data_IF_676465375374
#
_entry.id   IF_676465375374
#
_cell.length_a   1.000
_cell.length_b   1.000
_cell.length_c   1.000
_cell.angle_alpha   90.00
_cell.angle_beta   90.00
_cell.angle_gamma   90.00
#
_symmetry.space_group_name_H-M   'P 1'
#
loop_
_entity.id
_entity.type
_entity.pdbx_description
1 polymer ?
#
# COMPACT_ATOMS: atom_id res chain seq x y z
N UNK A 1 -11.03 6.29 -5.10
CA UNK A 1 -10.95 6.10 -3.79
C UNK A 1 -11.46 7.26 -3.44
N UNK A 2 -12.46 8.24 -4.12
CA UNK A 2 -13.04 8.97 -3.09
C UNK A 2 -14.61 8.32 -2.42
N UNK A 3 -15.07 7.35 -3.40
CA UNK A 3 -16.05 6.46 -3.35
C UNK A 3 -15.79 5.56 -1.94
N UNK A 4 -14.66 4.81 -1.85
CA UNK A 4 -14.63 3.62 -0.83
C UNK A 4 -14.26 4.35 0.41
N UNK A 5 -14.49 5.24 1.21
CA UNK A 5 -14.13 5.99 2.16
C UNK A 5 -14.75 5.58 3.31
N UNK A 6 -15.98 4.50 3.21
CA UNK A 6 -16.46 3.04 4.54
C UNK A 6 -16.10 2.08 4.30
N UNK A 7 -15.33 1.24 3.65
CA UNK A 7 -14.83 0.27 3.44
C UNK A 7 -14.01 0.20 4.57
N UNK A 8 -14.13 -1.47 5.53
CA UNK A 8 -13.29 -1.40 6.70
C UNK A 8 -11.84 -1.74 6.43
N UNK A 9 -10.86 -1.59 7.00
CA UNK A 9 -9.65 -1.01 6.58
C UNK A 9 -8.87 -2.60 6.32
N UNK A 10 -9.25 -3.59 6.72
CA UNK A 10 -9.31 -4.85 5.90
C UNK A 10 -9.63 -4.96 4.34
N UNK A 11 -9.96 -4.65 4.32
CA UNK A 11 -10.54 -4.86 2.69
C UNK A 11 -10.08 -3.52 2.07
N UNK A 12 -9.88 -2.30 2.12
CA UNK A 12 -9.17 -1.51 1.60
C UNK A 12 -7.54 -1.74 1.28
N UNK A 13 -7.31 -2.25 2.40
CA UNK A 13 -5.67 -2.64 2.27
C UNK A 13 -5.19 -3.95 1.47
N UNK A 14 -6.17 -5.20 1.15
CA UNK A 14 -6.72 -5.83 1.19
C UNK A 14 -6.96 -5.85 -1.16
N UNK A 15 -7.36 -4.43 -1.24
CA UNK A 15 -7.76 -4.27 -2.39
C UNK A 15 -6.53 -3.55 -2.95
N UNK A 16 -5.94 -2.43 -2.74
CA UNK A 16 -4.73 -2.05 -2.61
C UNK A 16 -3.37 -2.88 -2.82
N UNK A 17 -3.66 -3.97 -1.78
CA UNK A 17 -2.12 -4.98 -2.62
C UNK A 17 -2.49 -5.55 -4.18
N UNK A 18 -3.54 -5.92 -4.10
CA UNK A 18 -3.65 -6.46 -5.47
C UNK A 18 -3.71 -5.46 -6.41
N UNK A 19 -3.89 -4.38 -6.22
CA UNK A 19 -3.32 -3.14 -7.34
C UNK A 19 -2.05 -2.73 -7.44
N UNK A 20 -1.50 -3.05 -6.42
CA UNK A 20 0.14 -2.52 -6.08
C UNK A 20 0.59 -4.05 -6.86
N UNK A 21 0.41 -5.31 -6.43
CA UNK A 21 1.02 -6.57 -7.35
C UNK A 21 0.81 -6.78 -8.82
N UNK A 22 -0.64 -6.06 -8.78
CA UNK A 22 -0.71 -5.97 -10.63
C UNK A 22 0.21 -4.70 -11.17
N UNK A 23 0.70 -3.43 -10.65
CA UNK A 23 1.76 -2.82 -11.35
C UNK A 23 2.64 -3.48 -11.00
N UNK A 24 3.44 -3.97 -9.94
CA UNK A 24 4.73 -4.63 -9.62
C UNK A 24 5.05 -5.44 -10.80
N UNK A 25 3.89 -6.25 -11.15
CA UNK A 25 4.02 -7.53 -12.01
C UNK A 25 4.16 -6.99 -13.43
N UNK A 26 3.67 -5.97 -13.88
CA UNK A 26 4.16 -4.68 -15.56
C UNK A 26 5.22 -4.28 -14.98
N UNK A 27 5.52 -3.71 -14.07
CA UNK A 27 6.82 -2.50 -14.06
C UNK A 27 8.07 -3.70 -13.80
N UNK A 28 8.08 -4.48 -13.33
CA UNK A 28 9.13 -5.38 -12.99
C UNK A 28 9.81 -5.87 -14.01
N UNK A 29 9.11 -6.22 -15.39
CA UNK A 29 9.45 -6.52 -16.53
C UNK A 29 10.63 -5.45 -17.61
N UNK A 30 10.29 -4.69 -17.06
CA UNK A 30 10.94 -3.10 -17.48
C UNK A 30 11.83 -2.80 -17.04
N UNK A 31 12.13 -3.70 -15.83
CA UNK A 31 13.72 -3.38 -14.97
C UNK A 31 13.92 -2.39 -13.84
N UNK A 32 13.44 -1.50 -14.15
CA UNK A 32 13.71 -0.57 -13.29
C UNK A 32 13.11 -0.59 -11.30
N UNK A 33 13.88 -1.47 -10.90
CA UNK A 33 13.62 -1.44 -9.42
C UNK A 33 13.66 0.01 -8.27
N UNK A 34 14.40 1.03 -9.28
CA UNK A 34 13.86 2.46 -8.38
C UNK A 34 12.54 3.08 -8.40
N UNK A 35 12.61 2.74 -9.88
CA UNK A 35 10.90 3.23 -9.62
C UNK A 35 9.43 2.34 -9.33
N UNK A 36 9.94 1.08 -9.04
CA UNK A 36 9.00 0.43 -8.11
C UNK A 36 9.12 0.66 -6.58
N UNK A 37 10.35 1.00 -6.19
CA UNK A 37 10.60 1.89 -4.47
C UNK A 37 9.76 3.25 -4.56
N UNK A 38 9.87 4.00 -5.68
CA UNK A 38 9.38 5.35 -5.96
C UNK A 38 7.75 5.26 -5.76
N UNK A 39 7.42 4.50 -6.65
CA UNK A 39 5.83 4.42 -6.80
C UNK A 39 5.79 3.45 -5.38
N UNK A 40 5.99 2.94 -4.72
CA UNK A 40 5.92 2.17 -3.11
C UNK A 40 5.36 3.27 -2.59
N UNK A 41 6.66 3.97 -2.26
CA UNK A 41 6.73 5.41 -1.18
C UNK A 41 5.36 6.19 -1.54
N UNK A 42 5.59 6.64 -2.74
CA UNK A 42 4.00 7.43 -2.99
C UNK A 42 2.62 6.91 -2.72
N UNK A 43 2.68 5.85 -2.81
CA UNK A 43 1.14 4.23 -2.19
C UNK A 43 1.36 4.67 -1.07
N UNK A 44 2.40 4.34 -0.53
CA UNK A 44 2.27 4.69 1.28
C UNK A 44 1.91 5.91 1.80
N UNK A 45 2.25 6.87 0.68
CA UNK A 45 1.91 8.03 1.59
C UNK A 45 0.53 8.52 1.35
N UNK A 46 0.49 8.53 0.33
CA UNK A 46 -1.32 8.10 -0.30
C UNK A 46 -1.82 7.64 0.59
N UNK A 47 -1.95 6.30 1.16
CA UNK A 47 -2.51 5.90 2.36
C UNK A 47 -2.24 6.30 3.37
N UNK A 48 -1.15 6.49 4.50
CA UNK A 48 -1.16 7.64 5.42
C UNK A 48 -1.93 8.77 5.33
N UNK A 49 -2.45 9.55 3.98
CA UNK A 49 -3.29 10.96 3.66
C UNK A 49 -4.70 10.63 4.33
N UNK A 50 -5.06 9.40 3.28
CA UNK A 50 -6.24 9.13 3.14
C UNK A 50 -7.11 8.10 4.68
N UNK A 51 -6.30 7.09 5.65
CA UNK A 51 -6.76 6.83 6.21
C UNK A 51 -6.57 7.90 7.66
N UNK A 52 -6.07 9.23 7.43
CA UNK A 52 -5.88 10.23 8.66
C UNK A 52 -6.83 11.14 8.34
N UNK A 53 -7.52 11.17 7.01
CA UNK A 53 -8.79 11.90 6.41
C UNK A 53 -9.56 11.34 6.69
N UNK A 54 -9.79 10.03 6.94
CA UNK A 54 -11.13 8.78 6.97
C UNK A 54 -11.36 9.18 8.57
N UNK A 55 -10.72 8.85 9.25
CA UNK A 55 -10.85 8.65 10.88
C UNK A 55 -11.00 10.19 11.73
N UNK A 56 -11.38 10.91 10.85
CA UNK A 56 -11.75 12.87 11.57
C UNK A 56 -10.93 12.88 12.87
N UNK A 57 -10.29 12.02 12.91
CA UNK A 57 -8.67 12.53 13.91
C UNK A 57 -7.48 11.78 13.41
N UNK A 58 -6.84 13.22 13.16
CA UNK A 58 -5.14 12.83 12.83
C UNK A 58 -3.97 12.23 13.85
N UNK A 59 -4.67 10.71 13.93
CA UNK A 59 -4.34 10.11 14.95
C UNK A 59 -3.61 9.22 14.35
N UNK A 60 -3.36 8.40 13.78
CA UNK A 60 -2.78 7.48 12.78
C UNK A 60 -1.43 8.43 12.64
N UNK A 61 -0.30 7.99 13.38
CA UNK A 61 1.04 8.57 13.02
C UNK A 61 1.77 7.22 11.85
N UNK A 62 3.12 7.95 11.71
CA UNK A 62 3.89 6.81 10.69
C UNK A 62 3.96 5.88 11.06
N UNK A 63 4.50 5.41 12.17
CA UNK A 63 4.81 4.34 12.83
C UNK A 63 3.37 3.42 12.79
N UNK A 64 2.03 4.12 13.28
CA UNK A 64 1.19 3.58 13.25
C UNK A 64 0.92 2.82 11.89
N UNK A 65 1.04 3.60 10.73
CA UNK A 65 1.01 2.80 9.11
C UNK A 65 1.92 2.04 9.09
N UNK A 66 3.30 2.06 9.04
CA UNK A 66 3.80 1.05 9.01
C UNK A 66 3.42 -0.60 9.97
N UNK A 67 2.70 -0.52 10.83
CA UNK A 67 2.79 -1.39 11.22
C UNK A 67 1.24 -2.14 11.06
N UNK A 68 0.46 -1.21 10.34
CA UNK A 68 -0.57 -1.88 9.35
C UNK A 68 -0.42 -2.24 7.94
N UNK A 69 0.99 -1.46 7.65
CA UNK A 69 1.40 -2.18 6.22
C UNK A 69 2.31 -4.08 6.60
N UNK A 70 2.18 -3.90 7.82
CA UNK A 70 3.45 -5.01 8.28
C UNK A 70 2.26 -6.11 8.64
N UNK A 71 1.11 -6.07 9.14
CA UNK A 71 0.36 -6.94 9.87
C UNK A 71 -0.49 -7.17 8.83
N UNK A 72 -0.65 -6.53 7.30
CA UNK A 72 -1.14 -6.79 6.38
C UNK A 72 -0.88 -7.29 5.14
N UNK A 73 0.83 -7.67 5.84
CA UNK A 73 1.74 -8.19 4.37
C UNK A 73 1.94 -7.38 3.26
N UNK A 74 1.76 -5.93 3.34
CA UNK A 74 1.27 -5.47 2.19
C UNK A 74 2.56 -5.54 1.30
N UNK A 75 2.38 -5.36 -0.14
CA UNK A 75 4.03 -5.84 -1.09
C UNK A 75 4.77 -4.65 -0.72
N UNK A 76 6.15 -5.07 -1.09
CA UNK A 76 6.91 -4.29 -1.24
C UNK A 76 7.95 -4.84 -2.27
N UNK A 77 8.34 -4.00 -2.85
CA UNK A 77 9.14 -3.96 -4.18
C UNK A 77 9.90 -5.25 -4.32
N UNK A 78 10.66 -5.91 -2.93
CA UNK A 78 11.64 -6.81 -2.71
C UNK A 78 11.11 -7.56 -2.57
N UNK A 79 9.89 -7.92 -2.21
CA UNK A 79 8.93 -9.01 -1.75
C UNK A 79 9.03 -9.80 -3.45
N UNK A 80 9.84 -10.81 -3.46
CA UNK A 80 9.79 -12.24 -4.24
C UNK A 80 9.36 -12.85 -3.91
N UNK A 81 8.16 -13.80 -4.48
CA UNK A 81 7.30 -14.72 -3.60
C UNK A 81 8.24 -15.59 -4.40
N UNK A 82 8.72 -16.44 -3.31
CA UNK A 82 8.75 -17.69 -3.34
C UNK A 82 7.37 -17.95 -2.52
N UNK A 83 6.91 -18.52 -3.72
CA UNK A 83 5.88 -19.40 -3.20
C UNK A 83 5.72 -20.50 -4.42
N UNK A 84 6.31 -21.49 -3.79
CA UNK A 84 6.25 -23.06 -4.15
C UNK A 84 4.79 -23.64 -4.41
#
# INVERSE_FOLDING_TARGET
MKTHRHYPLPMLISAMTRKVRGHYNYFRVIGSMTSLWIFYREVVKLLYKWLNRRSQRRSLMWEGIQRVLKAYAFSAPNQTRRAV
#
